data_IF_480916095982
#
_entry.id   IF_480916095982
#
_cell.length_a   1.000
_cell.length_b   1.000
_cell.length_c   1.000
_cell.angle_alpha   90.00
_cell.angle_beta   90.00
_cell.angle_gamma   90.00
#
_symmetry.space_group_name_H-M   'P 1'
#
loop_
_entity.id
_entity.type
_entity.pdbx_description
1 polymer ?
#
# COMPACT_ATOMS: atom_id res chain seq x y z
N UNK A 1 -25.26 1.22 15.22
CA UNK A 1 -24.41 1.93 15.39
C UNK A 1 -24.17 3.19 15.07
N UNK A 2 -24.53 4.31 15.63
CA UNK A 2 -24.72 5.91 14.96
C UNK A 2 -23.61 6.63 14.09
N UNK A 3 -23.56 6.68 13.33
CA UNK A 3 -22.72 7.58 11.82
C UNK A 3 -21.52 8.20 13.28
N UNK A 4 -21.77 9.26 14.00
CA UNK A 4 -21.06 10.00 15.16
C UNK A 4 -20.12 8.81 15.92
N UNK A 5 -20.16 7.35 16.15
CA UNK A 5 -19.74 6.87 17.27
C UNK A 5 -18.78 6.51 16.08
N UNK A 6 -18.86 5.96 14.82
CA UNK A 6 -18.11 5.39 13.52
C UNK A 6 -17.27 6.57 13.39
N UNK A 7 -17.18 8.01 13.60
CA UNK A 7 -16.68 8.89 13.09
C UNK A 7 -15.75 8.91 14.06
N UNK A 8 -15.79 8.84 15.30
CA UNK A 8 -15.25 9.18 16.14
C UNK A 8 -14.37 7.61 15.83
N UNK A 9 -14.18 6.34 15.98
CA UNK A 9 -13.42 5.86 16.29
C UNK A 9 -12.50 5.54 14.70
N UNK A 10 -12.89 6.70 14.00
CA UNK A 10 -12.04 6.33 12.78
C UNK A 10 -10.84 7.88 13.00
N UNK A 11 -11.12 8.90 13.79
CA UNK A 11 -10.41 9.84 13.95
C UNK A 11 -9.49 9.02 15.42
N UNK A 12 -9.73 8.84 16.45
CA UNK A 12 -9.08 8.17 17.33
C UNK A 12 -7.82 7.26 16.83
N UNK A 13 -8.56 6.40 15.34
CA UNK A 13 -7.31 5.36 15.16
C UNK A 13 -6.26 5.97 14.24
N UNK A 14 -6.92 6.99 13.62
CA UNK A 14 -5.70 7.69 12.89
C UNK A 14 -4.85 8.50 13.66
N UNK A 15 -4.97 9.15 15.13
CA UNK A 15 -4.36 9.59 15.67
C UNK A 15 -3.44 8.99 16.63
N UNK A 16 -4.03 7.79 16.90
CA UNK A 16 -3.09 6.41 17.25
C UNK A 16 -2.10 6.07 16.50
N UNK A 17 -2.38 5.74 15.44
CA UNK A 17 -1.37 5.74 13.88
C UNK A 17 -0.63 6.61 13.90
N UNK A 18 -0.72 7.94 13.93
CA UNK A 18 0.32 8.88 13.73
C UNK A 18 1.29 9.11 14.86
N UNK A 19 0.70 8.73 16.02
CA UNK A 19 1.65 8.61 17.21
C UNK A 19 2.55 7.33 17.33
N UNK A 20 2.01 6.23 16.72
CA UNK A 20 2.72 4.96 16.45
C UNK A 20 3.72 5.39 15.17
N UNK A 21 3.60 6.02 14.39
CA UNK A 21 4.57 6.30 13.40
C UNK A 21 5.59 7.33 13.76
N UNK A 22 5.02 8.51 14.26
CA UNK A 22 6.08 9.39 15.04
C UNK A 22 7.34 8.29 15.91
N UNK A 23 6.96 7.95 16.78
CA UNK A 23 7.80 7.15 17.83
C UNK A 23 8.23 6.12 16.69
N UNK A 24 8.16 5.96 15.64
CA UNK A 24 9.17 5.05 15.20
C UNK A 24 10.71 5.63 14.08
N UNK A 25 11.38 4.56 15.06
CA UNK A 25 13.19 5.23 14.58
C UNK A 25 13.07 5.04 13.18
N UNK A 26 13.84 5.85 12.63
CA UNK A 26 14.32 6.15 11.57
C UNK A 26 14.07 4.62 10.60
N UNK A 27 15.25 3.44 10.96
CA UNK A 27 15.34 1.85 10.52
C UNK A 27 14.13 1.56 10.59
N UNK A 28 12.95 2.03 11.75
CA UNK A 28 11.70 1.36 12.00
C UNK A 28 11.05 1.85 10.37
N UNK A 29 10.92 2.92 10.42
CA UNK A 29 10.09 3.61 9.36
C UNK A 29 10.82 2.76 7.80
N UNK A 30 11.91 2.85 7.98
CA UNK A 30 12.59 2.24 6.66
C UNK A 30 11.72 0.92 6.25
N UNK A 31 11.92 -0.32 7.77
CA UNK A 31 11.24 -1.16 7.54
C UNK A 31 9.84 -1.64 7.28
N UNK A 32 9.00 -0.56 7.92
CA UNK A 32 7.42 -0.49 7.26
C UNK A 32 7.51 0.03 5.64
N UNK A 33 8.24 1.08 5.56
CA UNK A 33 7.89 1.45 4.31
C UNK A 33 8.08 -0.14 2.99
N UNK A 34 9.37 -0.75 3.61
CA UNK A 34 9.67 -1.98 2.51
C UNK A 34 8.49 -2.94 2.47
N UNK A 35 7.91 -3.20 3.61
CA UNK A 35 6.67 -3.80 3.62
C UNK A 35 5.60 -3.46 2.99
N UNK A 36 5.40 -2.33 3.26
CA UNK A 36 3.66 -1.49 2.27
C UNK A 36 4.30 -1.68 0.39
N UNK A 37 5.44 -1.41 0.58
CA UNK A 37 5.95 -1.37 -0.73
C UNK A 37 5.52 -2.54 -1.08
N UNK A 38 6.27 -4.04 -0.56
CA UNK A 38 5.96 -5.40 -1.24
C UNK A 38 4.53 -5.44 -1.25
N UNK A 39 3.79 -5.06 -0.79
CA UNK A 39 2.26 -5.76 -0.68
C UNK A 39 1.48 -4.70 -1.77
N UNK A 40 1.87 -3.77 -1.80
CA UNK A 40 1.77 -3.36 -3.05
C UNK A 40 1.92 -3.51 -4.06
N UNK A 41 3.14 -3.69 -4.42
CA UNK A 41 3.63 -4.85 -5.82
C UNK A 41 2.92 -6.27 -6.28
N UNK A 42 1.96 -6.69 -4.91
CA UNK A 42 1.62 -8.21 -4.70
C UNK A 42 0.56 -8.11 -5.03
N UNK A 43 -0.41 -6.80 -4.83
CA UNK A 43 -1.41 -5.97 -4.87
C UNK A 43 -1.91 -6.22 -6.75
N UNK A 44 -0.47 -4.81 -7.21
CA UNK A 44 -0.59 -4.94 -8.49
C UNK A 44 -0.59 -5.99 -9.37
N UNK A 45 0.42 -7.08 -8.89
CA UNK A 45 0.54 -8.38 -9.48
C UNK A 45 -0.67 -9.04 -9.51
N UNK A 46 -1.54 -9.26 -8.62
CA UNK A 46 -2.46 -9.96 -8.46
C UNK A 46 -4.05 -9.41 -9.31
N UNK A 47 -3.80 -8.20 -9.52
CA UNK A 47 -4.36 -7.15 -10.41
C UNK A 47 -4.47 -7.65 -11.82
N UNK A 48 -3.23 -7.48 -12.37
CA UNK A 48 -2.42 -8.33 -13.75
C UNK A 48 -2.98 -9.35 -14.00
N UNK A 49 -2.39 -10.32 -13.48
CA UNK A 49 -2.98 -11.69 -13.28
C UNK A 49 -4.18 -12.00 -13.64
N UNK A 50 -5.04 -11.34 -13.07
CA UNK A 50 -6.81 -11.82 -13.26
C UNK A 50 -7.20 -11.07 -14.71
N UNK A 51 -6.33 -9.72 -14.78
CA UNK A 51 -6.84 -9.24 -16.43
C UNK A 51 -6.26 -10.16 -17.45
N UNK A 52 -5.10 -10.28 -17.62
CA UNK A 52 -3.94 -11.18 -18.43
C UNK A 52 -3.91 -12.16 -17.70
N UNK A 53 -4.71 -13.76 -18.09
CA UNK A 53 -3.98 -14.81 -17.61
C UNK A 53 -2.92 -15.55 -18.16
N UNK A 54 -2.49 -14.90 -19.43
CA UNK A 54 -2.08 -15.40 -20.41
C UNK A 54 -0.47 -15.23 -20.29
N UNK A 55 -0.40 -14.39 -19.50
CA UNK A 55 0.99 -13.38 -19.20
C UNK A 55 1.91 -14.11 -18.40
N UNK A 56 3.28 -14.03 -18.29
CA UNK A 56 4.22 -15.16 -17.38
C UNK A 56 4.32 -13.88 -16.75
N UNK A 57 5.09 -14.66 -15.80
CA UNK A 57 5.36 -13.56 -14.24
C UNK A 57 6.65 -12.57 -14.57
N UNK A 58 7.27 -12.97 -15.78
CA UNK A 58 8.33 -11.83 -16.42
C UNK A 58 7.52 -10.78 -17.30
N UNK A 59 6.33 -10.57 -18.17
CA UNK A 59 5.74 -9.25 -17.92
C UNK A 59 4.82 -9.26 -17.10
N UNK A 60 4.11 -9.86 -16.37
CA UNK A 60 3.42 -9.34 -15.08
C UNK A 60 4.71 -8.26 -13.89
N UNK A 61 5.91 -8.29 -14.20
CA UNK A 61 6.74 -7.70 -12.99
C UNK A 61 7.00 -6.34 -13.74
N UNK A 62 7.32 -6.68 -16.00
CA UNK A 62 7.69 -5.44 -16.19
C UNK A 62 6.02 -4.44 -16.22
N UNK A 63 4.73 -4.94 -16.37
CA UNK A 63 3.71 -4.36 -16.28
C UNK A 63 3.74 -3.26 -15.08
N UNK A 64 4.23 -4.35 -13.58
CA UNK A 64 3.90 -3.17 -12.37
C UNK A 64 5.09 -2.46 -12.63
N UNK A 65 6.21 -2.78 -13.09
CA UNK A 65 7.52 -1.54 -12.96
C UNK A 65 6.46 -0.29 -13.32
N UNK A 66 6.18 -0.72 -14.97
CA UNK A 66 5.92 0.07 -16.08
C UNK A 66 4.90 1.18 -14.91
N UNK A 67 3.94 0.50 -14.40
CA UNK A 67 3.14 1.12 -13.67
C UNK A 67 3.25 2.39 -12.38
N UNK A 68 4.43 2.15 -11.50
CA UNK A 68 5.00 2.73 -10.48
C UNK A 68 6.08 3.86 -11.25
N UNK A 69 6.60 3.67 -12.29
CA UNK A 69 7.43 4.62 -13.14
C UNK A 69 6.68 5.56 -13.67
N UNK A 70 5.47 5.16 -14.34
CA UNK A 70 4.66 6.20 -14.70
C UNK A 70 3.39 6.54 -14.12
N UNK A 71 3.52 6.24 -13.15
CA UNK A 71 2.21 6.81 -11.73
C UNK A 71 2.74 8.16 -11.68
N UNK A 72 1.93 9.27 -12.10
CA UNK A 72 1.29 10.38 -11.94
C UNK A 72 1.52 10.81 -10.61
N UNK A 73 2.35 11.13 -9.40
CA UNK A 73 2.65 11.64 -8.45
C UNK A 73 1.83 12.81 -8.73
N UNK A 74 0.46 13.30 -8.79
CA UNK A 74 -0.09 14.46 -8.57
C UNK A 74 -0.59 14.58 -7.11
#
# INVERSE_FOLDING_TARGET
>A
MSDTAQADHLRIAHERQVAIYRAMSPQDRLRQALRMNRSMLELLAAGFRQRQPTWSDAQIRTAVADRILHARTG
#
